data_IF_089387780650
#
_entry.id   IF_089387780650
#
_cell.length_a   1.000
_cell.length_b   1.000
_cell.length_c   1.000
_cell.angle_alpha   90.00
_cell.angle_beta   90.00
_cell.angle_gamma   90.00
#
_symmetry.space_group_name_H-M   'P 1'
#
loop_
_entity.id
_entity.type
_entity.pdbx_description
1 polymer ?
#
# COMPACT_ATOMS: atom_id res chain seq x y z
N UNK A 1 -24.28 -65.24 35.47
CA UNK A 1 -24.96 -64.39 34.87
C UNK A 1 -24.90 -62.54 35.06
N UNK A 2 -24.35 -62.13 33.96
CA UNK A 2 -24.31 -60.73 34.25
C UNK A 2 -25.27 -59.98 34.73
N UNK A 3 -25.07 -59.13 35.92
CA UNK A 3 -25.88 -58.54 36.06
C UNK A 3 -26.05 -56.93 35.11
N UNK A 4 -27.11 -56.81 35.08
CA UNK A 4 -27.63 -55.83 33.52
C UNK A 4 -27.57 -54.40 34.46
N UNK A 5 -26.53 -53.60 34.35
CA UNK A 5 -26.29 -52.00 34.53
C UNK A 5 -27.66 -51.79 34.49
N UNK A 6 -28.63 -50.82 35.32
CA UNK A 6 -29.81 -50.35 35.71
C UNK A 6 -29.77 -49.44 34.61
N UNK A 7 -31.05 -48.74 33.79
CA UNK A 7 -31.43 -47.87 32.73
C UNK A 7 -30.96 -46.13 32.98
N UNK A 8 -31.21 -46.31 34.73
CA UNK A 8 -31.01 -45.03 35.38
C UNK A 8 -29.34 -44.72 35.27
N UNK A 9 -28.28 -45.89 35.17
CA UNK A 9 -26.96 -45.70 35.20
C UNK A 9 -26.81 -45.13 33.76
N UNK A 10 -27.10 -45.99 32.92
CA UNK A 10 -26.70 -45.90 31.38
C UNK A 10 -27.04 -44.27 31.03
N UNK A 11 -28.17 -43.40 31.59
CA UNK A 11 -29.11 -42.51 31.27
C UNK A 11 -27.72 -41.38 31.72
N UNK A 12 -27.39 -41.30 33.37
CA UNK A 12 -26.79 -40.69 34.15
C UNK A 12 -25.54 -40.36 33.10
N UNK A 13 -24.32 -41.70 32.42
CA UNK A 13 -23.47 -42.21 31.48
C UNK A 13 -23.69 -41.05 30.54
N UNK A 14 -24.46 -41.36 29.66
CA UNK A 14 -24.92 -40.51 28.77
C UNK A 14 -24.89 -39.01 28.83
N UNK A 15 -26.11 -38.51 29.90
CA UNK A 15 -25.90 -37.20 29.98
C UNK A 15 -24.36 -36.33 30.21
N UNK A 16 -23.68 -37.29 31.16
CA UNK A 16 -22.41 -36.63 31.59
C UNK A 16 -21.70 -36.88 30.54
N UNK A 17 -21.55 -37.84 29.18
CA UNK A 17 -21.07 -37.49 27.90
C UNK A 17 -20.98 -36.71 27.22
N UNK A 18 -22.30 -36.28 27.13
CA UNK A 18 -23.30 -35.14 26.38
C UNK A 18 -22.62 -34.03 26.90
N UNK A 19 -22.30 -33.74 28.23
CA UNK A 19 -22.37 -32.75 28.84
C UNK A 19 -20.71 -32.46 28.59
N UNK A 20 -20.09 -33.31 28.73
CA UNK A 20 -18.51 -33.58 28.52
C UNK A 20 -18.29 -32.67 27.01
N UNK A 21 -19.06 -33.11 25.84
CA UNK A 21 -18.82 -33.46 24.70
C UNK A 21 -19.14 -31.84 24.75
N UNK A 22 -20.11 -31.01 24.93
CA UNK A 22 -20.36 -29.91 24.55
C UNK A 22 -19.45 -28.62 25.67
N UNK A 23 -18.88 -29.34 26.53
CA UNK A 23 -18.07 -28.16 26.91
C UNK A 23 -16.47 -28.27 26.24
N UNK A 24 -16.04 -29.44 26.12
CA UNK A 24 -15.00 -29.52 24.79
C UNK A 24 -15.21 -28.82 23.75
N UNK A 25 -16.34 -28.68 23.00
CA UNK A 25 -16.49 -28.00 21.80
C UNK A 25 -16.81 -26.46 21.92
N UNK A 26 -17.71 -26.00 22.99
CA UNK A 26 -17.75 -24.74 23.33
C UNK A 26 -16.03 -24.01 23.79
N UNK A 27 -15.25 -24.81 24.25
CA UNK A 27 -13.73 -24.45 24.34
C UNK A 27 -13.22 -24.16 23.00
N UNK A 28 -13.64 -25.49 22.44
CA UNK A 28 -12.84 -25.41 20.94
C UNK A 28 -13.50 -24.02 20.39
N UNK A 29 -14.28 -24.07 20.14
CA UNK A 29 -14.99 -22.83 19.23
C UNK A 29 -14.61 -21.37 20.39
N UNK A 30 -14.56 -21.29 21.58
CA UNK A 30 -13.61 -20.03 21.95
C UNK A 30 -12.00 -19.77 21.49
N UNK A 31 -11.38 -21.44 21.48
CA UNK A 31 -10.04 -21.43 20.91
C UNK A 31 -9.55 -20.90 19.55
N UNK A 32 -10.85 -20.88 18.87
CA UNK A 32 -10.47 -20.95 17.41
C UNK A 32 -11.20 -19.67 16.89
N UNK A 33 -11.69 -19.23 17.79
CA UNK A 33 -12.61 -17.58 17.98
C UNK A 33 -11.56 -16.74 18.24
N UNK A 34 -10.61 -16.77 19.56
CA UNK A 34 -9.76 -16.08 19.85
C UNK A 34 -9.06 -16.06 18.50
N UNK A 35 -7.92 -17.38 18.01
CA UNK A 35 -6.82 -16.97 17.34
C UNK A 35 -7.25 -16.81 15.49
N UNK A 36 -8.95 -16.63 15.03
CA UNK A 36 -9.65 -15.94 14.21
C UNK A 36 -9.85 -14.19 14.40
N UNK A 37 -9.78 -13.67 15.12
CA UNK A 37 -9.83 -12.65 16.02
C UNK A 37 -8.21 -11.75 16.01
N UNK A 38 -7.13 -12.34 16.34
CA UNK A 38 -6.23 -12.37 15.75
C UNK A 38 -5.52 -12.23 14.40
N UNK A 39 -5.83 -13.25 14.02
CA UNK A 39 -5.56 -13.23 12.47
C UNK A 39 -6.34 -11.70 11.65
N UNK A 40 -7.69 -11.67 12.33
CA UNK A 40 -8.00 -10.87 11.38
C UNK A 40 -7.35 -9.13 11.72
N UNK A 41 -7.56 -8.44 13.38
CA UNK A 41 -6.95 -7.39 13.75
C UNK A 41 -5.35 -7.50 12.89
N UNK A 42 -4.60 -8.47 12.99
CA UNK A 42 -2.96 -8.45 12.24
C UNK A 42 -3.40 -8.39 10.91
N UNK A 43 -4.39 -8.72 10.01
CA UNK A 43 -4.51 -8.38 8.49
C UNK A 43 -4.92 -6.51 8.54
N UNK A 44 -5.92 -6.86 9.14
CA UNK A 44 -6.22 -4.53 9.18
C UNK A 44 -5.37 -4.06 9.66
N UNK A 45 -4.77 -4.40 10.56
CA UNK A 45 -3.36 -3.71 10.78
C UNK A 45 -2.69 -3.74 9.42
N UNK A 46 -2.08 -4.56 8.92
CA UNK A 46 -1.34 -4.51 7.71
C UNK A 46 -1.97 -3.56 6.61
N UNK A 47 -3.05 -3.94 6.01
CA UNK A 47 -3.88 -3.05 5.81
C UNK A 47 -3.86 -1.70 5.52
N UNK A 48 -4.27 -1.40 7.10
CA UNK A 48 -3.97 0.16 7.34
C UNK A 48 -2.67 0.87 7.40
N UNK A 49 -1.42 -0.08 7.12
CA UNK A 49 0.02 0.30 7.08
C UNK A 49 -0.18 0.34 5.56
N UNK A 50 -0.42 -0.30 4.54
CA UNK A 50 -0.24 -0.25 3.21
C UNK A 50 -1.44 1.10 2.69
N UNK A 51 -2.86 1.36 3.17
CA UNK A 51 -3.55 1.90 2.89
C UNK A 51 -2.45 4.06 3.41
N UNK A 52 -1.76 3.91 4.14
CA UNK A 52 -1.41 4.90 4.52
C UNK A 52 -0.02 4.87 3.49
N UNK A 53 0.77 4.13 3.02
CA UNK A 53 1.99 4.39 2.67
C UNK A 53 1.28 4.86 0.84
N UNK A 54 0.08 3.85 0.68
CA UNK A 54 -0.54 4.51 -0.46
C UNK A 54 -0.25 6.06 -0.62
N UNK A 55 -1.00 6.52 0.23
CA UNK A 55 -1.56 7.50 0.35
C UNK A 55 -0.55 8.78 0.53
N UNK A 56 0.67 8.24 1.32
CA UNK A 56 2.05 8.88 1.26
C UNK A 56 2.24 9.23 -0.14
N UNK A 57 2.72 8.37 -0.79
CA UNK A 57 3.05 8.28 -2.30
C UNK A 57 2.22 9.26 -3.46
N UNK A 58 0.91 8.91 -3.07
CA UNK A 58 -0.06 9.80 -4.14
C UNK A 58 -0.20 11.62 -4.17
N UNK A 59 0.51 11.72 -2.11
CA UNK A 59 0.86 13.30 -1.99
C UNK A 59 2.48 13.46 -2.51
N UNK A 60 2.78 13.09 -2.33
CA UNK A 60 4.60 12.74 -2.44
C UNK A 60 4.68 12.82 -4.09
N UNK A 61 3.98 12.03 -4.76
CA UNK A 61 3.71 12.37 -6.42
C UNK A 61 3.10 13.77 -6.76
N UNK A 62 1.86 14.07 -5.76
CA UNK A 62 1.24 15.73 -6.40
C UNK A 62 1.79 16.52 -6.21
N UNK A 63 2.79 16.63 -4.57
CA UNK A 63 3.45 17.85 -4.72
C UNK A 63 4.79 18.20 -5.47
N UNK A 64 5.46 16.82 -6.24
CA UNK A 64 6.38 16.79 -7.02
C UNK A 64 5.97 17.60 -8.60
N UNK A 65 4.70 17.20 -8.67
CA UNK A 65 3.78 17.37 -9.89
C UNK A 65 3.62 18.90 -10.44
N UNK A 66 2.77 19.38 -9.14
CA UNK A 66 2.60 20.58 -8.77
C UNK A 66 4.02 21.14 -8.66
N UNK A 67 5.01 21.21 -8.35
CA UNK A 67 6.50 22.11 -8.80
C UNK A 67 6.56 21.71 -9.91
N UNK A 68 6.69 21.11 -10.76
CA UNK A 68 6.98 20.72 -11.52
C UNK A 68 6.58 22.05 -12.54
N UNK A 69 5.08 22.19 -12.62
CA UNK A 69 4.31 22.95 -13.43
C UNK A 69 4.75 24.15 -12.85
N UNK A 70 5.04 24.70 -11.48
CA UNK A 70 5.43 25.55 -11.26
C UNK A 70 7.11 26.73 -11.97
N UNK A 71 7.66 25.05 -11.92
CA UNK A 71 8.61 25.40 -12.71
C UNK A 71 8.97 25.74 -14.17
N UNK A 72 8.10 25.04 -14.91
CA UNK A 72 7.35 25.13 -16.35
C UNK A 72 6.46 25.58 -16.59
N UNK A 73 6.08 26.98 -15.88
CA UNK A 73 5.27 28.46 -15.76
C UNK A 73 6.12 29.23 -16.49
N UNK A 74 7.32 29.86 -16.48
CA UNK A 74 8.25 30.14 -17.20
C UNK A 74 7.86 30.36 -18.50
N UNK A 75 7.79 29.04 -19.59
CA UNK A 75 8.10 28.46 -20.76
C UNK A 75 6.32 28.25 -21.12
N UNK A 76 5.93 29.78 -21.76
CA UNK A 76 4.88 30.29 -22.52
C UNK A 76 4.36 29.40 -23.92
N UNK A 77 4.78 28.57 -24.18
CA UNK A 77 4.37 27.35 -24.90
C UNK A 77 4.10 26.10 -24.89
N UNK A 78 4.06 25.81 -23.22
CA UNK A 78 3.69 24.39 -22.59
C UNK A 78 2.37 24.61 -22.13
N UNK A 79 1.57 23.99 -22.15
CA UNK A 79 -0.28 23.79 -22.20
C UNK A 79 0.04 22.79 -20.84
N UNK A 80 0.09 23.14 -19.80
CA UNK A 80 0.23 22.40 -18.32
C UNK A 80 -1.34 21.58 -18.13
N UNK A 81 -1.36 20.38 -17.93
CA UNK A 81 -2.57 19.86 -17.37
C UNK A 81 -2.36 19.08 -16.17
N UNK A 82 -3.46 19.20 -15.96
CA UNK A 82 -3.78 17.83 -14.49
C UNK A 82 -2.83 16.79 -14.34
N UNK A 83 -2.33 16.29 -12.86
CA UNK A 83 -1.48 15.20 -12.86
C UNK A 83 -2.58 14.39 -13.62
N UNK A 84 -1.75 13.16 -14.63
CA UNK A 84 -1.89 12.12 -15.63
C UNK A 84 -2.40 11.10 -14.70
N UNK A 85 -3.24 10.38 -15.35
CA UNK A 85 -3.46 9.17 -14.98
C UNK A 85 -2.58 8.59 -14.57
N UNK A 86 -2.71 7.74 -13.58
CA UNK A 86 -1.67 6.35 -13.83
C UNK A 86 -1.94 5.47 -14.34
N UNK A 87 -0.55 5.34 -15.31
CA UNK A 87 -0.41 4.02 -16.21
C UNK A 87 -0.26 2.65 -15.53
N UNK A 88 -1.70 1.77 -15.87
CA UNK A 88 -1.73 0.42 -15.38
C UNK A 88 -0.75 -0.54 -16.06
N UNK A 89 0.03 0.16 -16.74
CA UNK A 89 0.99 -0.85 -17.73
C UNK A 89 2.55 -1.16 -16.96
N UNK A 90 2.73 0.07 -16.22
CA UNK A 90 3.88 -0.03 -15.53
C UNK A 90 4.20 -1.50 -14.54
N UNK A 91 5.61 -1.55 -14.61
CA UNK A 91 6.14 -2.75 -13.92
C UNK A 91 6.00 -2.54 -12.77
N UNK A 92 5.83 -3.31 -11.45
CA UNK A 92 5.16 -3.09 -10.24
C UNK A 92 6.65 -2.98 -9.99
N UNK A 93 6.19 -2.04 -9.02
CA UNK A 93 7.43 -0.95 -8.15
C UNK A 93 7.08 -0.84 -6.19
N UNK A 94 7.80 -0.85 -5.19
CA UNK A 94 7.66 -0.36 -4.25
C UNK A 94 7.10 0.81 -4.05
N UNK A 95 6.61 0.99 -2.86
CA UNK A 95 6.30 2.52 -2.27
C UNK A 95 7.16 3.59 -3.07
N UNK A 96 8.52 3.10 -2.56
CA UNK A 96 9.64 3.38 -1.82
C UNK A 96 10.66 3.82 -3.38
N UNK A 97 10.60 2.65 -4.26
CA UNK A 97 11.03 2.87 -5.61
C UNK A 97 10.28 4.06 -6.29
N UNK A 98 9.02 3.51 -6.68
CA UNK A 98 7.88 4.70 -6.98
C UNK A 98 8.26 5.98 -6.40
N UNK A 99 8.79 6.37 -4.81
CA UNK A 99 8.91 7.67 -4.75
C UNK A 99 10.05 7.95 -5.04
N UNK A 100 11.52 7.61 -5.40
CA UNK A 100 12.42 7.46 -5.90
C UNK A 100 12.52 7.92 -7.16
N UNK A 101 11.79 7.32 -7.60
CA UNK A 101 12.27 7.16 -9.17
C UNK A 101 11.11 8.98 -9.93
N UNK A 102 10.11 9.35 -9.05
CA UNK A 102 9.55 10.57 -9.35
C UNK A 102 10.46 11.86 -8.79
N UNK A 103 11.58 11.39 -7.73
CA UNK A 103 11.76 12.36 -7.22
C UNK A 103 13.48 12.51 -8.64
N UNK A 104 13.79 11.45 -9.01
CA UNK A 104 15.17 11.42 -9.92
C UNK A 104 14.45 12.16 -10.90
N UNK A 105 13.11 11.93 -11.64
CA UNK A 105 13.02 12.54 -12.50
C UNK A 105 12.35 14.24 -12.17
N UNK A 106 12.32 14.53 -11.46
CA UNK A 106 11.93 15.63 -11.03
C UNK A 106 13.08 16.83 -10.82
N UNK A 107 14.53 16.11 -10.63
CA UNK A 107 15.50 16.73 -10.33
C UNK A 107 16.02 16.61 -11.66
N UNK A 108 15.92 15.92 -12.36
CA UNK A 108 16.58 15.77 -13.78
C UNK A 108 15.82 16.90 -14.61
N UNK A 109 14.63 16.80 -14.32
CA UNK A 109 13.62 18.13 -15.27
C UNK A 109 14.05 19.45 -14.71
N UNK A 110 14.51 19.74 -13.35
CA UNK A 110 14.92 21.22 -13.02
C UNK A 110 16.70 21.26 -13.36
N UNK A 111 17.54 19.93 -13.10
CA UNK A 111 18.57 20.39 -14.45
C UNK A 111 19.10 20.61 -15.48
N UNK A 112 17.37 20.15 -16.42
CA UNK A 112 17.06 20.46 -17.64
C UNK A 112 16.75 21.63 -17.68
N UNK A 113 15.90 22.36 -16.91
CA UNK A 113 15.59 24.19 -16.74
C UNK A 113 16.66 24.56 -16.62
N UNK A 114 17.56 24.78 -15.71
CA UNK A 114 18.81 25.08 -15.29
C UNK A 114 20.28 25.36 -16.24
N UNK A 115 19.85 24.46 -17.21
CA UNK A 115 21.00 24.50 -18.38
C UNK A 115 20.67 25.57 -18.72
N UNK A 116 22.05 26.57 -18.75
CA UNK A 116 21.97 28.04 -19.28
C UNK A 116 21.45 28.08 -21.44
N UNK A 117 20.30 28.57 -21.09
CA UNK A 117 19.75 28.73 -22.87
C UNK A 117 20.90 29.14 -23.64
N UNK A 118 22.10 29.05 -23.35
CA UNK A 118 23.29 29.90 -23.57
C UNK A 118 24.21 29.49 -23.99
N UNK A 119 24.10 28.15 -24.82
CA UNK A 119 25.70 27.68 -25.62
C UNK A 119 25.51 27.99 -27.32
N UNK A 120 24.18 28.41 -27.68
CA UNK A 120 24.47 28.41 -28.96
C UNK A 120 24.48 30.34 -30.00
N UNK A 121 24.98 31.23 -28.99
CA UNK A 121 25.69 32.63 -29.26
C UNK A 121 26.71 32.84 -29.31
N UNK A 122 27.74 32.32 -28.52
CA UNK A 122 28.93 32.44 -28.60
C UNK A 122 30.15 32.27 -29.76
N UNK A 123 29.51 31.58 -30.17
CA UNK A 123 30.31 30.56 -31.43
C UNK A 123 30.04 31.59 -33.02
N UNK A 124 29.62 32.62 -33.63
CA UNK A 124 29.58 33.68 -34.64
C UNK A 124 28.92 34.50 -34.65
N UNK A 125 30.17 35.81 -34.13
CA UNK A 125 30.73 36.96 -34.45
C UNK A 125 32.24 37.18 -34.26
N UNK A 126 32.58 36.26 -35.23
CA UNK A 126 34.03 36.87 -35.04
C UNK A 126 34.03 37.61 -36.96
N UNK A 127 34.89 38.40 -36.39
CA UNK A 127 35.49 39.34 -37.31
C UNK A 127 35.20 39.30 -38.68
N UNK A 128 34.47 41.23 -39.05
CA UNK A 128 34.91 41.35 -40.39
C UNK A 128 34.18 42.49 -40.33
N UNK A 129 34.62 43.73 -40.22
CA UNK A 129 36.14 44.38 -40.89
C UNK A 129 36.05 45.96 -40.39
#
# INVERSE_FOLDING_TARGET
MSEQVPASVRYKELAAAATTAAQRMRRHEQEKAAELEESVTRGNSRKKEADQQREQVEKDVRIRWNLALEALWDERWLKVSSLPEPDLSAPPATPEESRRTVQDAFLELHDALDKPRWSAGSLLRRKSG
#
